data_IF_414129359673
#
_entry.id   IF_414129359673
#
_cell.length_a   1.000
_cell.length_b   1.000
_cell.length_c   1.000
_cell.angle_alpha   90.00
_cell.angle_beta   90.00
_cell.angle_gamma   90.00
#
_symmetry.space_group_name_H-M   'P 1'
#
loop_
_entity.id
_entity.type
_entity.pdbx_description
1 polymer ?
#
# COMPACT_ATOMS: atom_id res chain seq x y z
N UNK A 1 -1.43 -51.31 -10.85
CA UNK A 1 -0.06 -50.44 -11.02
C UNK A 1 0.06 -49.51 -12.34
N UNK A 2 -0.31 -48.54 -12.28
CA UNK A 2 -0.06 -47.48 -13.54
C UNK A 2 0.84 -46.20 -12.76
N UNK A 3 1.64 -46.06 -13.01
CA UNK A 3 2.96 -45.16 -12.85
C UNK A 3 2.70 -43.83 -13.80
N UNK A 4 2.11 -42.89 -12.49
CA UNK A 4 1.84 -41.66 -13.81
C UNK A 4 3.13 -40.97 -13.58
N UNK A 5 3.50 -40.45 -15.01
CA UNK A 5 4.70 -39.72 -14.62
C UNK A 5 4.34 -38.04 -14.72
N UNK A 6 5.07 -37.72 -13.64
CA UNK A 6 4.94 -36.31 -12.90
C UNK A 6 5.81 -35.66 -14.22
N UNK A 7 5.69 -34.69 -15.32
CA UNK A 7 6.00 -33.99 -15.97
C UNK A 7 6.12 -32.80 -15.11
N UNK A 8 7.69 -32.07 -15.04
CA UNK A 8 7.91 -30.90 -14.95
C UNK A 8 8.16 -30.20 -15.76
N UNK A 9 7.24 -29.35 -15.81
CA UNK A 9 6.84 -28.09 -17.25
C UNK A 9 7.59 -26.45 -16.59
N UNK A 10 8.30 -26.47 -17.38
CA UNK A 10 9.56 -25.44 -17.10
C UNK A 10 8.72 -24.04 -16.33
N UNK A 11 9.09 -23.86 -15.41
CA UNK A 11 8.78 -22.51 -15.40
C UNK A 11 9.57 -20.93 -15.82
N UNK A 12 8.75 -20.69 -16.32
CA UNK A 12 9.12 -19.43 -17.38
C UNK A 12 9.56 -17.90 -16.40
N UNK A 13 10.61 -17.81 -15.93
CA UNK A 13 11.11 -16.30 -15.34
C UNK A 13 10.71 -15.73 -16.35
N UNK A 14 9.65 -14.67 -15.45
CA UNK A 14 9.67 -13.39 -16.15
C UNK A 14 8.07 -13.05 -16.01
N UNK A 15 8.13 -12.22 -14.98
CA UNK A 15 6.74 -11.23 -14.95
C UNK A 15 6.48 -10.62 -13.37
N UNK A 16 7.91 -10.36 -12.71
CA UNK A 16 8.19 -9.40 -11.53
C UNK A 16 7.59 -8.05 -11.97
N UNK A 17 6.79 -7.24 -11.75
CA UNK A 17 6.70 -5.72 -11.92
C UNK A 17 6.02 -5.46 -13.31
N UNK A 18 4.85 -5.39 -13.71
CA UNK A 18 4.22 -4.36 -14.39
C UNK A 18 3.46 -3.96 -13.66
N UNK A 19 3.95 -2.70 -12.90
CA UNK A 19 2.87 -1.88 -12.46
C UNK A 19 2.43 -1.56 -13.83
N UNK A 20 1.00 -0.95 -14.00
CA UNK A 20 0.58 -0.60 -14.76
C UNK A 20 1.38 1.21 -14.67
N UNK A 21 2.56 1.10 -15.64
CA UNK A 21 3.10 2.79 -16.12
C UNK A 21 1.90 2.99 -17.28
N UNK A 22 1.00 3.99 -17.19
CA UNK A 22 0.59 4.89 -17.91
C UNK A 22 1.41 5.33 -18.70
N UNK A 23 1.62 4.52 -19.80
CA UNK A 23 2.40 5.08 -20.94
C UNK A 23 2.05 6.53 -22.09
N UNK A 24 2.79 7.32 -20.85
CA UNK A 24 2.76 9.06 -21.58
C UNK A 24 3.82 8.81 -22.92
N UNK A 25 3.15 8.56 -23.75
CA UNK A 25 4.22 9.00 -25.11
C UNK A 25 4.66 10.18 -25.15
N UNK A 26 5.63 10.85 -24.40
CA UNK A 26 6.23 11.50 -24.56
C UNK A 26 7.38 11.53 -25.53
N UNK A 27 7.14 11.82 -27.13
CA UNK A 27 8.13 12.19 -28.18
C UNK A 27 9.30 13.17 -27.55
N UNK A 28 10.33 13.28 -27.03
CA UNK A 28 10.61 14.41 -26.67
C UNK A 28 11.99 13.93 -25.29
N UNK A 29 13.27 13.68 -26.12
CA UNK A 29 15.03 13.89 -25.72
C UNK A 29 14.59 13.55 -24.09
N UNK A 30 15.15 12.11 -23.99
CA UNK A 30 15.88 11.73 -22.36
C UNK A 30 16.25 13.18 -21.65
N UNK A 31 15.19 13.67 -20.87
CA UNK A 31 16.46 15.05 -19.80
C UNK A 31 17.57 14.03 -19.46
N UNK A 32 18.75 14.79 -19.35
CA UNK A 32 19.62 13.85 -18.69
C UNK A 32 19.28 14.41 -17.34
N UNK A 33 19.23 13.37 -16.66
CA UNK A 33 19.12 13.76 -14.98
C UNK A 33 19.77 14.42 -14.83
N UNK A 34 20.08 15.75 -13.93
CA UNK A 34 21.33 16.38 -13.93
C UNK A 34 20.93 15.71 -12.31
N UNK A 35 21.18 14.68 -12.01
CA UNK A 35 21.10 14.02 -10.25
C UNK A 35 22.76 14.99 -9.71
N UNK A 36 21.96 15.70 -8.43
CA UNK A 36 23.01 16.70 -7.99
C UNK A 36 23.28 15.74 -6.75
N UNK A 37 25.16 16.05 -6.15
CA UNK A 37 25.25 15.33 -5.35
C UNK A 37 24.92 16.39 -4.13
N UNK A 38 24.62 16.39 -3.00
CA UNK A 38 24.06 16.90 -1.96
C UNK A 38 25.19 17.95 -1.16
N UNK A 39 24.95 18.99 -0.89
CA UNK A 39 26.07 19.78 -0.27
C UNK A 39 26.56 18.71 1.11
N UNK A 40 28.13 18.31 1.39
CA UNK A 40 28.38 17.70 2.05
C UNK A 40 28.07 16.30 2.34
N UNK A 41 27.40 15.38 1.58
CA UNK A 41 27.31 14.06 0.93
C UNK A 41 28.66 13.42 0.41
N UNK A 42 29.01 12.68 1.45
CA UNK A 42 30.39 11.53 1.07
C UNK A 42 30.04 11.14 -0.06
N UNK A 43 31.10 10.71 -0.75
CA UNK A 43 31.90 10.62 -2.03
C UNK A 43 32.47 9.10 -1.77
N UNK A 44 32.60 8.16 -2.90
CA UNK A 44 33.29 6.95 -2.58
C UNK A 44 33.92 6.70 -3.84
N UNK A 45 34.97 5.68 -4.10
CA UNK A 45 35.74 5.57 -5.25
C UNK A 45 35.15 4.84 -6.15
N UNK A 46 34.02 3.82 -5.42
CA UNK A 46 33.36 3.09 -6.08
C UNK A 46 31.58 2.71 -5.59
N UNK A 47 30.73 2.01 -5.63
CA UNK A 47 29.62 1.65 -5.74
C UNK A 47 29.75 0.44 -4.52
N UNK A 48 30.75 -0.18 -4.63
CA UNK A 48 31.15 -0.92 -3.59
C UNK A 48 31.56 -0.75 -2.20
N UNK A 49 32.17 0.43 -2.56
CA UNK A 49 33.26 0.84 -1.36
C UNK A 49 32.07 1.88 -0.68
N UNK A 50 30.71 2.64 -1.53
CA UNK A 50 29.91 3.29 -0.86
C UNK A 50 28.57 2.31 -0.10
N UNK A 51 28.64 1.45 -0.78
CA UNK A 51 27.33 -0.10 -0.27
C UNK A 51 27.80 -0.60 0.69
N UNK A 52 28.89 -0.83 1.25
CA UNK A 52 30.23 -1.81 1.84
C UNK A 52 30.02 -0.03 3.32
N UNK A 53 30.30 0.75 2.92
CA UNK A 53 30.21 2.52 4.02
C UNK A 53 29.15 2.13 4.57
N UNK A 54 27.67 2.25 3.94
CA UNK A 54 26.84 2.38 4.12
C UNK A 54 26.24 1.17 5.14
N UNK A 55 26.23 -0.29 4.80
CA UNK A 55 25.94 -1.12 5.66
C UNK A 55 27.16 -1.17 6.95
N UNK A 56 28.22 -0.62 7.16
CA UNK A 56 28.68 -0.31 8.58
C UNK A 56 28.28 0.34 9.29
N UNK A 57 28.24 1.38 8.81
CA UNK A 57 27.53 2.65 9.40
C UNK A 57 26.10 1.89 9.85
N UNK A 58 25.04 1.44 9.31
CA UNK A 58 23.61 0.60 9.62
C UNK A 58 24.11 -0.24 10.80
N UNK A 59 24.87 -1.22 10.63
CA UNK A 59 25.68 -2.08 11.59
C UNK A 59 26.12 -1.87 12.98
N UNK A 60 26.68 -0.45 12.91
CA UNK A 60 27.28 0.13 14.39
C UNK A 60 26.00 1.37 14.63
N UNK A 61 25.08 1.18 13.84
CA UNK A 61 23.88 2.33 14.54
C UNK A 61 24.35 3.47 14.41
N UNK A 62 25.22 4.25 13.50
CA UNK A 62 26.07 5.42 13.57
C UNK A 62 24.59 5.90 12.13
N UNK A 63 23.84 6.64 12.75
CA UNK A 63 23.39 7.68 12.24
C UNK A 63 23.92 9.04 11.34
N UNK A 64 24.71 9.43 12.25
CA UNK A 64 25.45 10.21 11.79
C UNK A 64 26.39 10.20 10.77
N UNK A 65 26.52 8.66 10.48
CA UNK A 65 27.70 8.29 9.30
C UNK A 65 26.59 7.77 7.82
N UNK A 66 25.66 7.49 8.49
CA UNK A 66 24.75 7.03 7.42
C UNK A 66 23.84 8.69 6.52
N UNK A 67 23.92 9.87 7.61
CA UNK A 67 23.47 10.88 7.34
C UNK A 67 24.95 11.40 6.86
N UNK A 68 26.25 11.49 6.93
CA UNK A 68 27.23 12.09 6.20
C UNK A 68 27.15 11.06 4.72
N UNK A 69 26.82 10.07 4.55
CA UNK A 69 26.64 9.37 3.16
C UNK A 69 25.71 9.46 2.04
N UNK A 70 24.25 9.79 2.98
CA UNK A 70 22.91 10.11 2.16
C UNK A 70 23.09 11.70 1.71
N UNK A 71 23.74 12.05 2.74
CA UNK A 71 23.30 13.90 2.63
C UNK A 71 22.10 14.42 3.62
N UNK A 72 22.09 15.37 3.83
CA UNK A 72 21.35 15.88 4.51
C UNK A 72 19.61 15.54 4.28
N UNK A 73 19.29 15.47 3.01
CA UNK A 73 17.86 14.85 2.96
C UNK A 73 17.99 13.44 3.18
N UNK A 74 18.54 12.66 3.52
CA UNK A 74 18.82 10.98 3.94
C UNK A 74 17.87 11.00 5.41
N UNK A 75 17.83 11.98 5.94
CA UNK A 75 17.16 11.77 7.38
C UNK A 75 15.52 10.77 6.97
N UNK A 76 14.97 11.46 5.85
CA UNK A 76 13.51 10.68 5.85
C UNK A 76 13.97 9.31 5.38
N UNK A 77 14.76 8.91 4.80
CA UNK A 77 15.04 7.58 4.85
C UNK A 77 15.64 6.32 5.82
N UNK A 78 16.98 7.62 6.65
CA UNK A 78 17.11 6.84 7.56
C UNK A 78 16.42 6.89 9.56
N UNK A 79 15.38 7.61 9.48
CA UNK A 79 14.07 7.66 10.45
C UNK A 79 13.14 8.24 10.34
N UNK A 80 11.66 6.89 10.90
CA UNK A 80 10.32 7.47 11.00
C UNK A 80 10.17 8.17 11.88
N UNK A 81 10.97 8.96 12.80
CA UNK A 81 10.65 9.24 13.93
C UNK A 81 9.78 8.65 15.23
N UNK A 82 9.87 7.05 14.97
CA UNK A 82 9.92 6.08 16.01
C UNK A 82 11.55 5.03 15.65
N UNK A 83 11.90 5.34 17.08
CA UNK A 83 12.78 4.45 17.22
C UNK A 83 13.17 3.04 17.48
N UNK A 84 12.07 2.49 17.83
CA UNK A 84 12.14 0.98 17.93
C UNK A 84 11.67 0.57 16.33
N UNK A 85 10.67 1.36 15.48
CA UNK A 85 10.44 1.04 13.85
C UNK A 85 11.81 1.07 13.44
N UNK A 86 12.48 1.71 13.24
CA UNK A 86 14.13 2.15 13.11
C UNK A 86 14.70 1.27 13.03
N UNK A 87 15.30 0.51 14.46
CA UNK A 87 16.17 -0.25 14.95
C UNK A 87 15.27 -1.41 14.11
N UNK A 88 14.42 -1.31 13.95
CA UNK A 88 13.71 -3.04 13.47
C UNK A 88 14.04 -3.00 12.04
N UNK A 89 13.69 -2.19 11.30
CA UNK A 89 14.13 -1.55 10.15
C UNK A 89 15.72 -1.48 9.71
N UNK A 90 16.45 -1.30 10.22
CA UNK A 90 17.91 -1.54 10.52
C UNK A 90 18.45 -2.83 10.26
N UNK A 91 18.06 -3.24 11.95
CA UNK A 91 18.02 -5.01 11.71
C UNK A 91 17.67 -5.60 10.49
N UNK A 92 16.49 -5.45 9.55
CA UNK A 92 16.13 -6.59 8.73
C UNK A 92 16.97 -6.25 7.52
N UNK A 93 17.20 -4.53 6.93
CA UNK A 93 18.58 -4.24 6.14
C UNK A 93 19.48 -5.02 6.19
N UNK A 94 20.05 -5.09 7.63
CA UNK A 94 21.35 -5.75 7.65
C UNK A 94 21.34 -7.66 7.67
N UNK A 95 19.99 -7.86 7.95
CA UNK A 95 19.98 -9.25 7.87
C UNK A 95 19.76 -10.16 6.73
N UNK A 96 18.83 -8.71 5.48
CA UNK A 96 19.18 -9.35 4.22
C UNK A 96 20.15 -9.19 3.41
N UNK A 97 21.02 -8.10 3.84
CA UNK A 97 22.47 -7.95 3.12
C UNK A 97 23.43 -8.96 3.35
N UNK A 98 23.74 -9.28 4.78
CA UNK A 98 24.13 -10.48 5.07
C UNK A 98 23.54 -12.09 4.22
N UNK A 99 22.60 -12.13 4.59
CA UNK A 99 21.53 -13.65 3.46
C UNK A 99 22.09 -13.24 2.08
N UNK A 100 22.23 -12.33 1.57
CA UNK A 100 22.72 -12.23 -0.33
C UNK A 100 22.82 -10.54 -0.55
N UNK A 101 23.37 -10.24 -1.12
CA UNK A 101 23.49 -9.12 -1.85
C UNK A 101 24.56 -9.19 -2.98
N UNK A 102 24.04 -8.31 -4.02
CA UNK A 102 24.84 -7.75 -5.00
C UNK A 102 24.32 -6.70 -5.62
N UNK A 103 25.05 -5.82 -6.63
CA UNK A 103 25.12 -4.45 -7.04
C UNK A 103 24.78 -5.17 -8.68
N UNK A 104 23.77 -4.00 -9.22
CA UNK A 104 23.23 -4.37 -10.71
C UNK A 104 23.61 -2.90 -11.19
N UNK A 105 23.83 -2.80 -12.46
CA UNK A 105 24.11 -2.08 -13.23
C UNK A 105 22.70 -1.86 -13.91
N UNK A 106 21.85 -0.91 -13.85
CA UNK A 106 20.32 -0.71 -14.55
C UNK A 106 20.37 0.18 -16.10
N UNK A 107 19.47 -0.08 -16.99
CA UNK A 107 19.48 0.45 -17.88
C UNK A 107 19.56 2.09 -18.29
N UNK A 108 19.07 2.76 -16.49
CA UNK A 108 19.11 3.90 -16.65
C UNK A 108 20.75 4.63 -16.53
N UNK A 109 21.46 4.07 -16.44
CA UNK A 109 22.86 4.05 -15.76
C UNK A 109 23.00 4.13 -14.19
N UNK A 110 22.04 4.07 -13.62
CA UNK A 110 21.93 3.72 -11.91
C UNK A 110 22.57 2.65 -11.68
N UNK A 111 23.45 2.32 -10.41
CA UNK A 111 23.35 1.21 -10.29
C UNK A 111 22.63 0.76 -8.97
N UNK A 112 21.94 0.09 -8.93
CA UNK A 112 20.85 -0.41 -7.61
C UNK A 112 21.83 -1.90 -6.80
N UNK A 113 21.70 -1.72 -5.29
CA UNK A 113 21.65 -3.00 -4.45
C UNK A 113 20.88 -3.68 -4.34
N UNK A 114 20.98 -4.65 -4.82
CA UNK A 114 20.15 -5.81 -4.41
C UNK A 114 20.06 -6.76 -2.47
N UNK A 115 19.16 -6.98 -2.07
CA UNK A 115 19.76 -7.43 -0.99
C UNK A 115 18.14 -8.69 -0.06
N UNK A 116 18.81 -9.88 0.05
CA UNK A 116 17.97 -11.02 0.52
C UNK A 116 17.95 -12.20 -0.50
N UNK A 117 17.29 -13.19 -0.21
CA UNK A 117 17.45 -14.26 -1.33
C UNK A 117 15.88 -13.99 -2.15
N UNK A 118 15.52 -13.11 -1.73
CA UNK A 118 14.38 -12.36 -2.75
C UNK A 118 15.24 -11.14 -3.96
N UNK A 119 16.00 -10.99 -3.72
CA UNK A 119 16.48 -10.20 -5.05
C UNK A 119 15.60 -8.88 -4.49
N UNK A 120 15.58 -8.43 -3.43
CA UNK A 120 14.72 -7.15 -3.02
C UNK A 120 15.79 -6.19 -3.04
N UNK A 121 15.29 -4.99 -4.55
CA UNK A 121 16.32 -3.36 -4.40
C UNK A 121 16.02 -3.03 -3.49
N UNK A 122 16.83 -2.08 -2.91
CA UNK A 122 17.22 -1.00 -2.43
C UNK A 122 16.61 0.04 -2.74
N UNK A 123 16.18 1.01 -1.72
CA UNK A 123 15.11 2.04 -3.09
C UNK A 123 16.27 3.56 -3.34
N UNK A 124 17.57 3.27 -2.76
CA UNK A 124 18.59 4.69 -2.92
C UNK A 124 19.20 3.99 -3.79
N UNK A 125 19.31 4.28 -5.41
CA UNK A 125 20.10 4.09 -6.21
C UNK A 125 21.25 4.32 -6.00
N UNK A 126 22.50 3.95 -6.77
CA UNK A 126 23.75 4.94 -6.54
C UNK A 126 24.49 5.50 -8.06
N UNK A 127 25.08 6.40 -8.11
CA UNK A 127 25.20 6.66 -9.19
C UNK A 127 26.67 7.48 -9.52
N UNK A 128 27.29 8.00 -10.25
CA UNK A 128 28.58 8.02 -10.72
C UNK A 128 28.46 9.48 -11.05
N UNK A 129 29.89 10.31 -10.78
CA UNK A 129 29.69 11.67 -11.42
C UNK A 129 31.83 11.71 -11.38
N UNK A 130 32.02 11.44 -12.55
CA UNK A 130 33.48 11.45 -13.12
C UNK A 130 33.58 10.11 -12.54
N UNK A 131 35.06 9.91 -11.27
CA UNK A 131 35.66 9.07 -10.82
C UNK A 131 34.83 8.49 -9.45
N UNK A 132 34.13 9.25 -9.05
CA UNK A 132 33.09 9.63 -7.73
C UNK A 132 32.06 8.89 -7.65
N UNK A 133 31.20 8.42 -6.90
CA UNK A 133 30.21 7.63 -6.87
C UNK A 133 29.14 7.94 -5.25
N UNK A 134 28.37 8.41 -5.20
CA UNK A 134 27.62 8.81 -4.37
C UNK A 134 25.94 8.13 -4.07
N UNK A 135 25.28 7.81 -3.12
CA UNK A 135 24.03 7.77 -2.95
C UNK A 135 22.80 8.58 -3.84
N UNK A 136 22.31 8.67 -4.52
CA UNK A 136 20.81 9.56 -4.92
C UNK A 136 19.50 9.41 -3.94
N UNK A 137 20.07 10.17 -3.33
CA UNK A 137 18.86 10.64 -2.17
C UNK A 137 17.89 11.13 -2.25
N UNK A 138 17.39 11.93 -3.44
CA UNK A 138 16.32 12.13 -3.98
C UNK A 138 15.57 11.01 -4.85
N UNK A 139 16.02 10.45 -5.83
CA UNK A 139 15.66 8.95 -6.13
C UNK A 139 15.36 8.05 -5.22
N UNK A 140 15.79 8.19 -3.88
CA UNK A 140 15.59 7.43 -3.42
C UNK A 140 13.93 7.38 -2.08
N UNK A 141 14.24 9.18 -1.97
CA UNK A 141 13.09 9.62 -1.47
C UNK A 141 11.67 9.08 -2.54
N UNK A 142 11.93 9.42 -3.86
CA UNK A 142 10.68 9.05 -4.55
C UNK A 142 10.17 7.87 -4.76
N UNK A 143 11.24 6.61 -5.10
CA UNK A 143 11.08 5.32 -5.10
C UNK A 143 10.49 4.97 -3.73
N UNK A 144 10.64 5.16 -2.30
CA UNK A 144 9.93 5.26 -0.96
C UNK A 144 8.77 5.48 -0.89
N UNK A 145 8.76 6.67 -1.44
CA UNK A 145 7.34 7.14 -1.25
C UNK A 145 6.37 6.59 -2.36
N UNK A 146 7.04 6.02 -3.38
CA UNK A 146 5.62 5.13 -4.89
C UNK A 146 5.67 3.35 -3.90
N UNK A 147 6.62 3.33 -3.57
CA UNK A 147 6.59 2.06 -2.26
C UNK A 147 5.27 2.04 -1.36
N UNK A 148 5.41 3.10 -0.64
CA UNK A 148 4.83 3.16 -0.06
C UNK A 148 3.07 3.77 -0.43
N UNK A 149 2.82 3.96 -1.46
CA UNK A 149 1.65 4.80 -2.03
C UNK A 149 0.87 2.93 -2.59
N UNK A 150 2.22 2.59 -3.17
CA UNK A 150 1.55 0.61 -3.94
C UNK A 150 1.08 0.00 -2.76
N UNK A 151 1.63 0.46 -1.81
CA UNK A 151 1.03 -0.60 -0.74
C UNK A 151 0.05 -0.56 -0.26
N UNK A 152 -0.07 0.75 0.21
CA UNK A 152 -1.30 1.59 0.59
C UNK A 152 -2.58 0.91 -0.44
N UNK A 153 -2.13 1.33 -1.77
CA UNK A 153 -3.23 0.33 -2.88
C UNK A 153 -3.71 -0.54 -2.63
N UNK A 154 -3.00 -1.50 -2.97
CA UNK A 154 -2.95 -3.03 -2.51
C UNK A 154 -3.58 -3.32 -1.45
N UNK A 155 -3.41 -3.09 -0.40
CA UNK A 155 -3.83 -2.92 1.09
C UNK A 155 -5.23 -2.38 0.84
N UNK A 156 -5.68 -1.28 0.36
CA UNK A 156 -7.13 -0.60 0.28
C UNK A 156 -7.89 -1.50 -0.64
N UNK A 157 -7.53 -2.28 -1.85
CA UNK A 157 -8.19 -3.42 -2.66
C UNK A 157 -8.64 -4.60 -1.45
N UNK A 158 -7.39 -4.97 -0.71
CA UNK A 158 -8.09 -6.08 0.18
C UNK A 158 -9.12 -5.52 1.20
N UNK A 159 -9.10 -4.59 1.81
CA UNK A 159 -9.82 -3.83 2.77
C UNK A 159 -11.38 -3.44 2.07
N UNK A 160 -11.09 -3.54 1.01
CA UNK A 160 -12.49 -3.31 -0.05
C UNK A 160 -13.35 -4.51 0.22
N UNK A 161 -12.65 -5.63 -0.04
CA UNK A 161 -13.39 -7.18 -0.65
C UNK A 161 -13.59 -7.39 1.05
N UNK A 162 -12.85 -7.40 2.11
CA UNK A 162 -13.00 -7.28 3.84
C UNK A 162 -14.47 -6.89 3.98
N UNK A 163 -15.01 -5.74 3.61
CA UNK A 163 -15.81 -4.43 3.79
C UNK A 163 -17.44 -5.41 3.04
N UNK A 164 -17.08 -5.90 1.84
CA UNK A 164 -18.07 -6.72 0.99
C UNK A 164 -18.66 -7.80 2.17
N UNK A 165 -17.54 -8.34 2.24
CA UNK A 165 -17.97 -9.57 3.14
C UNK A 165 -18.46 -9.45 4.43
N UNK A 166 -18.35 -8.75 4.82
CA UNK A 166 -18.62 -7.72 6.25
C UNK A 166 -20.02 -7.30 6.25
N UNK A 167 -20.55 -6.92 5.28
CA UNK A 167 -21.46 -6.28 4.84
C UNK A 167 -22.45 -7.19 4.87
N UNK A 168 -22.05 -8.60 3.97
CA UNK A 168 -22.76 -10.07 3.32
C UNK A 168 -23.33 -10.31 4.91
N UNK A 169 -21.83 -10.39 5.54
CA UNK A 169 -22.38 -10.92 6.96
C UNK A 169 -23.31 -10.35 7.86
N UNK A 170 -23.23 -9.18 7.75
CA UNK A 170 -23.99 -8.20 8.68
C UNK A 170 -25.76 -8.47 8.67
N UNK A 171 -25.62 -8.63 6.77
CA UNK A 171 -27.03 -8.98 6.38
C UNK A 171 -27.63 -9.63 6.86
N UNK A 172 -26.94 -11.54 7.05
CA UNK A 172 -27.50 -12.33 7.82
C UNK A 172 -27.63 -12.10 9.15
N UNK A 173 -27.20 -11.66 9.90
CA UNK A 173 -27.29 -11.16 11.82
C UNK A 173 -28.24 -10.81 11.89
N UNK A 174 -28.59 -9.18 11.10
CA UNK A 174 -29.31 -8.55 11.30
C UNK A 174 -30.69 -8.39 10.40
N UNK A 175 -31.23 -9.61 10.15
CA UNK A 175 -32.95 -9.59 9.50
C UNK A 175 -32.98 -9.14 8.19
N UNK A 176 -31.68 -9.32 7.02
CA UNK A 176 -32.31 -8.75 5.79
C UNK A 176 -31.79 -7.43 5.81
N UNK A 177 -30.75 -6.72 6.38
CA UNK A 177 -30.53 -5.25 6.07
C UNK A 177 -28.82 -5.06 6.31
N UNK A 178 -28.46 -4.16 5.18
CA UNK A 178 -27.03 -3.88 5.20
C UNK A 178 -26.71 -2.68 6.23
N UNK A 179 -25.48 -2.34 7.15
CA UNK A 179 -24.80 -1.35 8.32
C UNK A 179 -25.07 -0.37 6.75
N UNK A 180 -25.55 0.63 7.47
CA UNK A 180 -25.40 1.98 6.41
C UNK A 180 -24.19 3.16 7.42
N UNK A 181 -23.48 2.18 8.17
CA UNK A 181 -22.08 3.10 8.94
C UNK A 181 -21.30 2.23 9.21
N UNK A 182 -19.93 2.61 8.99
CA UNK A 182 -18.78 1.57 9.72
C UNK A 182 -19.05 1.01 11.10
N UNK A 183 -18.89 2.44 11.95
CA UNK A 183 -18.65 2.24 12.92
C UNK A 183 -20.12 2.18 13.92
N UNK A 184 -20.56 1.22 14.61
CA UNK A 184 -21.77 1.26 15.78
C UNK A 184 -21.92 2.64 16.67
N UNK A 185 -23.25 3.35 16.97
CA UNK A 185 -23.08 3.88 18.07
C UNK A 185 -22.90 2.71 19.14
N UNK A 186 -22.14 3.87 20.43
CA UNK A 186 -22.03 3.17 21.45
C UNK A 186 -23.30 2.75 22.23
N UNK A 187 -23.27 1.11 22.83
CA UNK A 187 -24.04 0.36 22.92
C UNK A 187 -25.08 -0.48 22.10
N UNK A 188 -24.71 -0.20 20.29
CA UNK A 188 -25.31 -0.39 19.56
C UNK A 188 -24.49 -1.26 18.62
N UNK A 189 -25.66 -2.21 17.81
CA UNK A 189 -24.92 -3.30 16.78
C UNK A 189 -25.63 -2.75 15.49
N UNK A 190 -25.01 -1.07 15.04
CA UNK A 190 -26.13 -1.17 13.95
C UNK A 190 -24.71 -0.32 12.78
N UNK A 191 -23.52 -0.89 12.51
CA UNK A 191 -22.62 -0.57 12.10
C UNK A 191 -21.99 -1.85 12.02
N UNK A 192 -20.96 -1.83 10.87
CA UNK A 192 -19.96 -3.17 10.84
C UNK A 192 -18.92 -3.35 12.12
N UNK A 193 -18.91 -2.36 12.55
CA UNK A 193 -17.88 -2.52 13.77
C UNK A 193 -18.35 -1.92 15.31
N UNK A 194 -18.11 -2.89 15.88
CA UNK A 194 -18.26 -2.27 17.59
C UNK A 194 -17.78 -2.98 18.38
N UNK A 195 -17.28 -2.11 19.34
CA UNK A 195 -16.18 -3.51 20.23
C UNK A 195 -16.99 -4.36 21.23
N UNK A 196 -17.06 -5.53 20.56
CA UNK A 196 -17.52 -6.74 21.89
C UNK A 196 -16.56 -6.84 23.09
N UNK A 197 -17.47 -7.13 23.84
CA UNK A 197 -16.94 -7.84 25.33
C UNK A 197 -17.59 -9.02 25.47
N UNK A 198 -16.95 -9.70 26.50
CA UNK A 198 -17.22 -11.20 26.61
C UNK A 198 -18.89 -11.68 26.82
N UNK A 199 -18.70 -12.37 26.07
CA UNK A 199 -20.10 -13.02 25.49
C UNK A 199 -20.80 -12.81 24.64
N UNK A 200 -20.31 -11.32 24.14
CA UNK A 200 -21.22 -10.71 23.00
C UNK A 200 -20.95 -10.97 21.55
N UNK A 201 -22.04 -10.86 20.53
CA UNK A 201 -21.33 -11.10 19.42
C UNK A 201 -19.99 -10.82 18.66
N UNK A 202 -18.81 -10.84 17.94
CA UNK A 202 -18.10 -10.40 16.82
C UNK A 202 -18.34 -9.80 15.91
N UNK A 203 -18.40 -9.12 16.20
CA UNK A 203 -17.96 -7.30 14.99
C UNK A 203 -18.15 -7.69 13.34
N UNK A 204 -18.40 -8.23 12.36
CA UNK A 204 -18.13 -8.42 11.41
C UNK A 204 -16.53 -8.10 10.53
N UNK A 205 -16.08 -7.09 11.14
CA UNK A 205 -14.67 -6.30 10.71
C UNK A 205 -14.10 -6.31 11.94
N UNK A 206 -14.13 -6.82 13.14
CA UNK A 206 -12.95 -6.71 14.48
C UNK A 206 -11.72 -7.33 13.66
N UNK A 207 -11.73 -7.97 13.12
CA UNK A 207 -9.68 -8.30 13.00
C UNK A 207 -9.07 -7.14 12.09
N UNK A 208 -9.80 -6.35 11.23
CA UNK A 208 -9.44 -5.24 10.56
C UNK A 208 -9.59 -4.15 11.33
N UNK A 209 -10.40 -3.88 12.14
CA UNK A 209 -10.28 -2.87 12.95
C UNK A 209 -9.39 -3.06 13.82
N UNK A 210 -9.14 -4.17 14.93
CA UNK A 210 -8.42 -4.14 15.89
C UNK A 210 -6.88 -4.05 15.29
N UNK A 211 -6.49 -4.34 14.08
CA UNK A 211 -5.15 -3.91 13.51
C UNK A 211 -5.57 -2.56 13.47
N UNK A 212 -6.11 -1.81 13.04
CA UNK A 212 -6.14 -0.18 12.90
C UNK A 212 -6.09 0.35 14.17
N UNK A 213 -6.93 0.02 15.16
CA UNK A 213 -6.72 -0.29 16.84
C UNK A 213 -5.12 0.24 17.48
N UNK A 214 -4.14 -1.18 17.32
CA UNK A 214 -3.18 -1.21 17.25
C UNK A 214 -2.42 -0.08 17.00
N UNK A 215 -2.66 -0.22 15.67
CA UNK A 215 -1.97 1.18 14.72
C UNK A 215 -2.01 3.16 14.99
N UNK A 216 -2.96 2.96 16.09
CA UNK A 216 -3.25 4.24 16.60
C UNK A 216 -4.96 4.66 16.29
N UNK A 217 -5.65 4.06 15.86
CA UNK A 217 -7.02 4.56 16.09
C UNK A 217 -7.61 4.29 16.91
N UNK A 218 -7.70 4.16 18.14
CA UNK A 218 -8.16 3.93 19.25
C UNK A 218 -7.98 5.61 19.88
N UNK A 219 -7.15 5.90 19.55
CA UNK A 219 -7.12 7.62 19.76
C UNK A 219 -7.39 8.40 19.13
N UNK A 220 -8.43 8.28 18.66
CA UNK A 220 -8.96 8.94 17.21
C UNK A 220 -10.79 9.71 17.70
N UNK A 221 -11.04 8.73 18.80
CA UNK A 221 -12.75 9.09 19.21
C UNK A 221 -12.92 10.16 19.47
N UNK A 222 -12.11 10.99 19.48
CA UNK A 222 -12.25 12.26 20.17
C UNK A 222 -11.35 13.61 19.07
N UNK A 223 -10.79 13.37 17.75
CA UNK A 223 -10.21 14.00 16.56
C UNK A 223 -10.77 13.66 15.29
N UNK A 224 -12.15 12.69 15.09
CA UNK A 224 -12.28 12.49 13.90
C UNK A 224 -11.88 11.50 13.04
N UNK A 225 -12.73 10.79 11.74
CA UNK A 225 -12.02 9.87 11.21
C UNK A 225 -10.22 9.40 11.15
N UNK A 226 -9.83 8.54 11.54
CA UNK A 226 -8.65 8.79 10.84
C UNK A 226 -8.16 7.85 10.13
N UNK A 227 -6.82 7.97 8.81
CA UNK A 227 -7.00 6.96 8.34
C UNK A 227 -6.39 5.73 8.23
N UNK A 228 -7.35 4.04 7.65
CA UNK A 228 -6.45 2.83 7.56
C UNK A 228 -5.64 2.41 6.15
N UNK A 229 -4.23 2.02 6.92
CA UNK A 229 -3.91 2.07 5.62
C UNK A 229 -3.42 3.57 4.55
N UNK A 230 -3.58 4.69 5.27
CA UNK A 230 -3.48 5.55 4.66
C UNK A 230 -4.93 6.03 3.35
N UNK A 231 -5.50 5.53 3.90
CA UNK A 231 -6.87 5.62 3.01
C UNK A 231 -7.95 5.99 4.05
N UNK A 232 -9.02 6.81 3.59
CA UNK A 232 -10.54 6.86 4.25
C UNK A 232 -11.09 6.09 3.62
N UNK A 233 -12.70 5.64 3.74
CA UNK A 233 -13.80 4.28 3.82
C UNK A 233 -14.89 4.73 4.08
N UNK A 234 -15.75 5.25 3.34
CA UNK A 234 -17.61 5.41 3.79
C UNK A 234 -18.29 4.54 2.58
N UNK A 235 -19.47 4.54 3.42
CA UNK A 235 -20.46 3.81 2.72
C UNK A 235 -21.18 4.34 1.34
N UNK A 236 -21.73 3.97 0.37
CA UNK A 236 -22.43 4.51 -0.76
C UNK A 236 -23.92 4.24 -0.63
N UNK A 237 -24.62 5.08 -0.56
CA UNK A 237 -26.01 4.98 -0.15
C UNK A 237 -27.49 4.71 -1.53
N UNK A 238 -26.36 4.82 -3.03
CA UNK A 238 -27.15 4.52 -3.81
C UNK A 238 -26.37 3.88 -5.04
N UNK A 239 -26.42 3.52 -6.46
CA UNK A 239 -26.49 3.13 -7.44
C UNK A 239 -26.22 4.45 -8.29
N UNK A 240 -25.52 4.13 -9.58
CA UNK A 240 -26.00 5.17 -11.13
C UNK A 240 -25.84 4.39 -12.08
N UNK A 241 -26.47 4.43 -13.40
CA UNK A 241 -26.70 4.13 -14.11
C UNK A 241 -25.66 3.18 -14.69
N UNK A 242 -24.40 3.52 -14.57
CA UNK A 242 -23.01 2.39 -15.14
C UNK A 242 -22.79 1.38 -13.55
N UNK A 243 -23.65 1.21 -12.90
CA UNK A 243 -23.83 0.01 -11.84
C UNK A 243 -24.35 -1.08 -12.33
N UNK A 244 -23.97 -2.38 -12.15
CA UNK A 244 -25.12 -3.70 -12.73
C UNK A 244 -26.74 -3.43 -11.94
N UNK A 245 -27.56 -3.54 -12.94
CA UNK A 245 -28.76 -3.56 -12.60
C UNK A 245 -29.29 -2.13 -12.72
N UNK A 246 -28.69 -0.96 -13.28
CA UNK A 246 -29.05 0.42 -12.85
C UNK A 246 -29.19 1.06 -11.74
N UNK A 247 -29.59 2.66 -12.03
CA UNK A 247 -29.68 3.40 -11.05
C UNK A 247 -30.69 2.80 -10.32
N UNK A 248 -30.24 2.91 -9.23
CA UNK A 248 -31.29 2.75 -7.32
C UNK A 248 -30.94 3.38 -6.62
N UNK A 249 -32.05 3.71 -5.57
CA UNK A 249 -31.49 3.50 -3.79
C UNK A 249 -31.43 2.20 -3.04
N UNK A 250 -30.35 2.14 -2.18
CA UNK A 250 -30.15 1.04 -1.65
C UNK A 250 -30.69 1.36 -0.34
N UNK A 251 -31.21 2.42 0.20
CA UNK A 251 -31.96 2.66 0.89
C UNK A 251 -33.50 2.56 1.12
N UNK A 252 -34.43 1.95 1.66
CA UNK A 252 -35.78 1.93 1.18
C UNK A 252 -36.43 1.75 2.60
N UNK A 253 -37.38 2.34 2.74
CA UNK A 253 -38.30 2.89 4.15
C UNK A 253 -37.36 3.05 5.25
N UNK A 254 -35.93 4.06 5.10
CA UNK A 254 -34.84 3.85 6.51
C UNK A 254 -34.12 2.47 6.36
N UNK A 255 -33.97 1.70 5.59
CA UNK A 255 -33.28 0.65 5.71
C UNK A 255 -32.22 0.30 4.65
N UNK A 256 -31.20 -0.16 4.84
CA UNK A 256 -30.64 -0.66 3.29
C UNK A 256 -30.77 -1.82 3.25
N UNK A 257 -31.37 -2.34 2.22
CA UNK A 257 -31.67 -3.45 1.56
C UNK A 257 -32.03 -3.88 -0.03
N UNK A 258 -31.12 -2.79 -0.34
CA UNK A 258 -31.47 -3.20 -1.92
C UNK A 258 -29.72 -2.80 -2.27
N UNK A 259 -28.96 -2.54 -1.57
CA UNK A 259 -27.54 -3.25 -1.90
C UNK A 259 -26.66 -1.97 -0.91
N UNK A 260 -25.60 -2.44 -1.20
CA UNK A 260 -24.45 -1.63 -0.58
C UNK A 260 -23.45 -1.22 -1.82
N UNK A 261 -22.85 -0.09 -1.65
CA UNK A 261 -21.16 -0.24 -2.11
C UNK A 261 -19.88 0.62 -0.81
N UNK A 262 -19.02 0.95 -1.23
CA UNK A 262 -17.96 1.50 -1.10
C UNK A 262 -17.47 2.69 -1.84
N UNK A 263 -17.19 3.65 -0.92
CA UNK A 263 -15.24 4.05 -1.68
C UNK A 263 -14.12 4.08 -0.80
N UNK A 264 -13.21 4.50 -1.41
CA UNK A 264 -11.74 4.44 -0.54
C UNK A 264 -10.97 5.21 -1.11
N UNK A 265 -11.01 6.59 -0.51
CA UNK A 265 -9.69 7.17 -0.96
C UNK A 265 -8.54 7.64 -0.04
N UNK A 266 -7.36 8.46 -0.82
CA UNK A 266 -6.76 8.15 0.02
C UNK A 266 -6.65 9.83 0.93
N UNK A 267 -6.26 10.05 2.43
CA UNK A 267 -6.18 10.69 3.09
C UNK A 267 -5.31 11.94 2.63
N UNK A 268 -4.14 12.01 1.86
CA UNK A 268 -3.12 12.40 1.33
C UNK A 268 -3.42 12.46 -0.46
N UNK A 269 -3.55 13.06 -1.13
CA UNK A 269 -3.14 12.81 -2.46
C UNK A 269 -1.96 13.18 -3.27
N UNK A 270 -1.11 11.51 -3.69
CA UNK A 270 0.06 11.54 -4.20
C UNK A 270 0.71 11.49 -2.80
N UNK A 271 0.61 11.31 -1.43
CA UNK A 271 1.09 11.25 -0.49
C UNK A 271 0.83 9.69 -0.12
N UNK A 272 -0.28 9.33 0.51
CA UNK A 272 -0.88 8.16 0.88
C UNK A 272 -1.05 7.26 0.00
N UNK A 273 -1.32 7.91 -1.10
CA UNK A 273 -2.25 7.27 -2.31
C UNK A 273 -2.70 7.88 -3.62
N UNK A 274 -2.73 7.52 -4.78
CA UNK A 274 -3.24 8.60 -5.80
C UNK A 274 -4.92 7.75 -6.00
N UNK A 275 -4.96 6.82 -6.43
CA UNK A 275 -6.13 6.12 -6.76
C UNK A 275 -7.17 5.99 -5.93
N UNK A 276 -8.35 6.33 -5.89
CA UNK A 276 -9.70 6.30 -5.47
C UNK A 276 -10.44 5.28 -5.88
N UNK A 277 -10.48 3.89 -5.04
CA UNK A 277 -11.37 2.57 -5.53
C UNK A 277 -12.78 2.70 -4.60
N UNK A 278 -13.86 2.44 -5.61
CA UNK A 278 -15.16 2.34 -5.43
C UNK A 278 -15.57 0.47 -5.58
N UNK A 279 -16.33 0.28 -5.05
CA UNK A 279 -16.50 -1.28 -4.91
C UNK A 279 -18.25 -1.42 -4.38
N UNK A 280 -18.73 -2.31 -5.15
CA UNK A 280 -20.55 -2.67 -5.02
C UNK A 280 -20.36 -4.14 -4.44
N UNK A 281 -21.77 -4.54 -4.26
CA UNK A 281 -22.20 -6.06 -3.84
C UNK A 281 -21.85 -7.23 -4.53
N UNK A 282 -20.96 -6.93 -6.13
CA UNK A 282 -20.59 -8.01 -6.99
C UNK A 282 -19.32 -8.41 -6.14
N UNK A 283 -18.24 -7.02 -6.01
CA UNK A 283 -16.82 -7.62 -4.74
C UNK A 283 -16.30 -7.20 -6.06
N UNK A 284 -16.55 -6.36 -7.07
CA UNK A 284 -15.57 -5.74 -8.24
C UNK A 284 -15.03 -4.63 -7.99
N UNK A 285 -13.66 -4.46 -7.82
CA UNK A 285 -13.06 -2.89 -7.28
C UNK A 285 -12.85 -2.52 -8.52
N UNK A 286 -13.19 -1.14 -8.61
CA UNK A 286 -12.87 -0.06 -9.95
C UNK A 286 -11.95 1.42 -9.45
N UNK A 287 -10.89 1.58 -9.90
CA UNK A 287 -10.13 2.48 -9.63
C UNK A 287 -10.01 3.95 -10.75
N UNK A 288 -9.96 4.68 -10.00
CA UNK A 288 -9.79 5.87 -10.86
C UNK A 288 -9.29 7.04 -9.86
N UNK A 289 -7.67 7.70 -11.03
CA UNK A 289 -7.44 8.87 -10.64
C UNK A 289 -8.19 10.54 -10.51
N UNK A 290 -8.78 10.71 -9.12
CA UNK A 290 -9.72 11.79 -9.00
C UNK A 290 -8.68 13.25 -8.96
N UNK A 291 -7.81 13.33 -9.12
CA UNK A 291 -6.56 14.29 -9.16
C UNK A 291 -6.26 14.66 -7.94
N UNK A 292 -5.87 16.09 -8.00
CA UNK A 292 -5.69 16.78 -6.85
C UNK A 292 -6.66 17.57 -5.28
N UNK A 293 -8.54 17.21 -6.26
CA UNK A 293 -9.69 17.09 -5.67
C UNK A 293 -10.07 16.37 -4.60
N UNK A 294 -9.18 14.77 -4.81
CA UNK A 294 -9.63 13.76 -4.43
C UNK A 294 -10.58 13.82 -3.69
N UNK A 295 -9.80 14.41 -2.18
CA UNK A 295 -10.56 14.18 -0.55
C UNK A 295 -12.16 15.07 -0.98
N UNK A 296 -12.12 16.11 -1.64
CA UNK A 296 -13.61 16.74 -1.93
C UNK A 296 -14.28 15.65 -2.51
N UNK A 297 -14.07 15.53 -3.84
CA UNK A 297 -14.92 14.77 -5.01
C UNK A 297 -15.36 13.15 -4.22
N UNK A 298 -14.44 12.50 -3.34
CA UNK A 298 -14.84 11.28 -3.28
C UNK A 298 -15.56 11.37 -1.73
N UNK A 299 -15.34 12.74 -0.61
CA UNK A 299 -15.93 12.63 0.72
C UNK A 299 -17.05 12.39 0.56
N UNK A 300 -17.90 13.14 -0.66
CA UNK A 300 -19.51 13.77 -0.65
C UNK A 300 -19.74 12.72 -1.55
N UNK A 301 -19.21 11.98 -2.03
CA UNK A 301 -19.97 10.89 -3.04
C UNK A 301 -20.39 10.00 -2.32
N UNK A 302 -22.12 9.97 -2.95
CA UNK A 302 -23.07 9.52 -2.77
C UNK A 302 -23.74 8.30 -3.47
N UNK A 303 -22.87 8.16 -4.85
CA UNK A 303 -23.35 7.07 -5.81
C UNK A 303 -22.12 6.37 -6.81
N UNK A 304 -22.12 4.77 -5.86
CA UNK A 304 -21.39 3.89 -7.06
C UNK A 304 -22.08 3.87 -8.54
N UNK A 305 -21.17 4.46 -9.18
CA UNK A 305 -21.48 4.23 -10.76
C UNK A 305 -19.96 4.48 -11.63
N UNK A 306 -19.52 3.65 -11.60
CA UNK A 306 -18.00 3.29 -12.24
C UNK A 306 -18.54 3.06 -14.08
N UNK A 307 -18.39 4.86 -14.59
CA UNK A 307 -18.52 4.79 -16.17
C UNK A 307 -17.12 4.03 -16.72
N UNK A 308 -17.20 4.21 -17.82
CA UNK A 308 -15.93 3.68 -18.79
C UNK A 308 -14.52 4.58 -18.26
N UNK A 309 -14.75 5.84 -17.38
CA UNK A 309 -13.64 6.39 -17.06
C UNK A 309 -12.72 5.47 -15.59
N UNK A 310 -13.39 4.62 -15.22
CA UNK A 310 -13.49 3.95 -13.87
C UNK A 310 -12.55 2.51 -14.59
N UNK A 311 -11.20 2.02 -14.28
CA UNK A 311 -10.54 1.00 -14.47
C UNK A 311 -10.76 0.00 -13.45
N UNK A 312 -11.12 -1.65 -13.93
CA UNK A 312 -10.89 -2.29 -12.79
C UNK A 312 -9.62 -2.38 -12.49
N UNK A 313 -9.57 -2.57 -10.51
CA UNK A 313 -8.19 -3.14 -10.24
C UNK A 313 -7.92 -4.16 -10.32
N UNK A 314 -6.45 -4.56 -10.83
CA UNK A 314 -6.02 -5.61 -10.93
C UNK A 314 -5.78 -6.78 -9.35
N UNK A 315 -6.29 -7.31 -9.40
CA UNK A 315 -5.94 -7.88 -7.99
C UNK A 315 -4.62 -8.71 -7.74
N UNK A 316 -4.04 -8.35 -7.20
CA UNK A 316 -2.57 -9.79 -7.07
C UNK A 316 -2.82 -10.63 -6.50
N UNK A 317 -2.68 -12.10 -7.20
CA UNK A 317 -2.67 -13.30 -6.47
C UNK A 317 -2.25 -12.89 -4.90
N UNK A 318 -3.11 -13.58 -4.40
CA UNK A 318 -2.51 -13.51 -2.77
C UNK A 318 -2.18 -14.58 -2.36
N UNK A 319 -1.13 -14.56 -2.11
CA UNK A 319 0.13 -15.79 -1.42
C UNK A 319 -0.60 -16.06 -0.28
N UNK A 320 -1.66 -17.55 -0.90
CA UNK A 320 -1.70 -18.08 0.53
C UNK A 320 -0.66 -18.65 1.45
N UNK A 321 -0.46 -17.56 2.10
CA UNK A 321 0.51 -18.25 3.73
C UNK A 321 -0.06 -19.73 3.83
N UNK A 322 0.76 -20.49 3.28
CA UNK A 322 0.74 -22.54 3.49
C UNK A 322 0.52 -22.15 5.02
N UNK A 323 -0.52 -23.38 5.31
CA UNK A 323 -0.74 -23.74 6.73
C UNK A 323 0.81 -24.15 7.19
N UNK A 324 0.69 -23.31 8.38
CA UNK A 324 1.98 -23.86 9.39
C UNK A 324 0.75 -24.90 10.67
N UNK A 325 0.52 -25.91 10.15
CA UNK A 325 0.39 -27.16 10.34
C UNK A 325 1.68 -27.97 11.52
N UNK A 326 1.61 -27.42 12.68
CA UNK A 326 2.20 -27.70 13.75
C UNK A 326 1.69 -29.33 14.00
N UNK A 327 3.08 -30.16 13.89
CA UNK A 327 3.23 -31.33 15.16
C UNK A 327 3.68 -31.21 16.17
#
# INVERSE_FOLDING_TARGET
MRRTKFNFGKFHQGNLLKLAAVTLLLTGGFPIRAVAQQPGQKTFSSAEEASNAFVTAAQSNNEKAMLDILGPDGRQIVSSGDDTEDAQSRADFIQRYQEMHRLVDEPDGTTTLYIGAKNWPTPVPLVSKGSSWYFDTEAGKKEILFRRIGRNEISTIGVCHELVAAQKEFYFTQHNVYAQKIFSGEGQHNGLYWKATDGQPQSPIGPLVASAVAEGYAKGQDRGPTPYRGYYYHILTRQGEHGHGGAKNYIVNGKMTEGFAFVAYPAEYRSSGVMTFVIGIDGVVYQKDLGKKTDLHAKDMKEYNPDSSWQKAEEQPQETTGDQKTK
#
